data_IF_832567985792
#
_entry.id   IF_832567985792
#
_cell.length_a   1.000
_cell.length_b   1.000
_cell.length_c   1.000
_cell.angle_alpha   90.00
_cell.angle_beta   90.00
_cell.angle_gamma   90.00
#
_symmetry.space_group_name_H-M   'P 1'
#
loop_
_entity.id
_entity.type
_entity.pdbx_description
1 polymer ?
2 non-polymer ?
3 water ?
#
# COMPACT_ATOMS: atom_id res chain seq x y z
N UNK A 1 10.81 -23.22 0.96
CA UNK A 1 9.88 -24.39 0.99
C UNK A 1 8.61 -24.05 1.75
N UNK A 2 8.73 -23.65 3.01
CA UNK A 2 7.59 -23.09 3.71
C UNK A 2 7.06 -21.90 2.90
N UNK A 3 5.78 -21.59 3.05
CA UNK A 3 5.17 -20.51 2.28
C UNK A 3 4.79 -19.32 3.15
N UNK A 4 4.73 -18.15 2.54
CA UNK A 4 4.30 -16.95 3.25
C UNK A 4 3.14 -16.28 2.54
N UNK A 5 2.29 -15.64 3.33
CA UNK A 5 1.19 -14.84 2.80
C UNK A 5 1.48 -13.37 3.04
N UNK A 6 1.79 -12.63 1.97
CA UNK A 6 1.90 -11.18 2.13
C UNK A 6 0.56 -10.58 2.55
N UNK A 7 0.63 -9.60 3.44
CA UNK A 7 -0.50 -8.74 3.75
C UNK A 7 -0.92 -7.96 2.51
N UNK A 8 -2.13 -7.36 2.53
CA UNK A 8 -2.70 -6.76 1.32
C UNK A 8 -1.85 -5.70 0.65
N UNK A 9 -1.25 -4.81 1.43
CA UNK A 9 -0.43 -3.75 0.86
C UNK A 9 0.86 -4.30 0.23
N UNK A 10 1.50 -5.26 0.88
CA UNK A 10 2.71 -5.84 0.28
C UNK A 10 2.32 -6.58 -0.98
N UNK A 11 1.25 -7.37 -0.88
CA UNK A 11 0.75 -8.12 -2.02
C UNK A 11 0.54 -7.21 -3.23
N UNK A 12 -0.05 -6.04 -3.00
CA UNK A 12 -0.31 -5.11 -4.10
C UNK A 12 0.99 -4.64 -4.76
N UNK A 13 2.03 -4.40 -3.97
CA UNK A 13 3.33 -4.06 -4.54
C UNK A 13 3.89 -5.21 -5.39
N UNK A 14 3.80 -6.44 -4.89
CA UNK A 14 4.32 -7.60 -5.61
C UNK A 14 3.61 -7.81 -6.95
N UNK A 15 2.29 -7.63 -6.97
CA UNK A 15 1.52 -7.79 -8.21
C UNK A 15 1.84 -6.68 -9.21
N UNK A 16 2.23 -5.51 -8.70
CA UNK A 16 2.63 -4.42 -9.57
C UNK A 16 4.00 -4.74 -10.18
N UNK A 17 4.67 -5.74 -9.63
CA UNK A 17 5.98 -6.15 -10.14
C UNK A 17 5.94 -7.52 -10.81
N UNK A 18 4.74 -7.99 -11.15
CA UNK A 18 4.62 -9.21 -11.94
C UNK A 18 4.17 -10.46 -11.22
N UNK A 19 3.85 -10.34 -9.93
CA UNK A 19 3.33 -11.49 -9.19
C UNK A 19 1.91 -11.80 -9.66
N UNK A 20 1.61 -13.09 -9.77
CA UNK A 20 0.32 -13.53 -10.29
C UNK A 20 -0.35 -14.52 -9.35
N UNK A 21 0.02 -14.47 -8.07
CA UNK A 21 -0.58 -15.32 -7.05
C UNK A 21 -0.53 -14.63 -5.70
N UNK A 22 -0.87 -15.36 -4.64
CA UNK A 22 -1.05 -14.73 -3.34
C UNK A 22 -0.27 -15.39 -2.20
N UNK A 23 0.20 -16.61 -2.40
CA UNK A 23 1.14 -17.21 -1.46
C UNK A 23 2.46 -17.51 -2.17
N UNK A 24 3.56 -17.41 -1.43
CA UNK A 24 4.88 -17.37 -2.03
C UNK A 24 5.90 -18.07 -1.15
N UNK A 25 7.04 -18.42 -1.74
CA UNK A 25 8.24 -18.73 -0.97
C UNK A 25 8.94 -17.40 -0.70
N UNK A 26 9.76 -17.35 0.35
CA UNK A 26 10.54 -16.15 0.62
C UNK A 26 11.28 -15.72 -0.64
N UNK A 27 11.77 -16.70 -1.38
CA UNK A 27 12.59 -16.44 -2.55
C UNK A 27 11.80 -15.68 -3.62
N UNK A 28 10.55 -16.07 -3.82
CA UNK A 28 9.71 -15.42 -4.82
C UNK A 28 9.36 -14.00 -4.40
N UNK A 29 9.07 -13.81 -3.12
CA UNK A 29 8.83 -12.47 -2.59
C UNK A 29 10.04 -11.58 -2.84
N UNK A 30 11.22 -12.07 -2.47
CA UNK A 30 12.44 -11.28 -2.66
C UNK A 30 12.63 -10.97 -4.14
N UNK A 31 12.38 -11.96 -4.99
CA UNK A 31 12.52 -11.73 -6.43
C UNK A 31 11.63 -10.59 -6.95
N UNK A 32 10.33 -10.63 -6.65
CA UNK A 32 9.41 -9.61 -7.14
C UNK A 32 9.72 -8.23 -6.55
N UNK A 33 10.06 -8.19 -5.27
CA UNK A 33 10.51 -6.96 -4.64
C UNK A 33 11.78 -6.40 -5.30
N UNK A 34 12.67 -7.29 -5.70
CA UNK A 34 13.87 -6.87 -6.40
C UNK A 34 13.49 -6.21 -7.71
N UNK A 35 12.60 -6.86 -8.46
CA UNK A 35 12.09 -6.29 -9.71
C UNK A 35 11.37 -4.96 -9.51
N UNK A 36 10.55 -4.89 -8.47
CA UNK A 36 9.89 -3.65 -8.10
C UNK A 36 10.94 -2.55 -7.86
N UNK A 37 12.00 -2.89 -7.14
CA UNK A 37 13.08 -1.93 -6.91
C UNK A 37 13.69 -1.45 -8.22
N UNK A 38 13.98 -2.39 -9.13
CA UNK A 38 14.55 -2.04 -10.42
C UNK A 38 13.59 -1.19 -11.24
N UNK A 39 12.32 -1.58 -11.25
CA UNK A 39 11.32 -0.94 -12.08
C UNK A 39 11.12 0.52 -11.68
N UNK A 40 11.12 0.79 -10.38
CA UNK A 40 10.92 2.15 -9.90
C UNK A 40 12.26 2.89 -9.83
N UNK A 41 13.34 2.17 -10.12
CA UNK A 41 14.69 2.74 -10.03
C UNK A 41 14.91 3.37 -8.65
N UNK A 42 14.64 2.60 -7.60
CA UNK A 42 14.76 3.11 -6.24
C UNK A 42 16.21 3.14 -5.75
N UNK A 43 17.08 2.41 -6.44
CA UNK A 43 18.50 2.35 -6.07
C UNK A 43 19.22 3.65 -6.41
N UNK A 44 20.26 3.93 -5.62
CA UNK A 44 21.10 5.11 -5.82
C UNK A 44 21.98 4.91 -7.05
N UNK A 45 22.16 5.97 -7.83
CA UNK A 45 22.94 5.87 -9.05
C UNK A 45 24.42 5.57 -8.78
N UNK A 46 25.00 6.24 -7.78
CA UNK A 46 26.42 6.06 -7.50
C UNK A 46 26.68 4.95 -6.50
N UNK A 47 25.89 4.90 -5.43
CA UNK A 47 26.02 3.85 -4.43
C UNK A 47 24.88 2.86 -4.61
N UNK A 48 25.10 1.89 -5.50
CA UNK A 48 24.01 1.16 -6.13
C UNK A 48 23.34 0.12 -5.25
N UNK A 49 23.98 -0.24 -4.14
CA UNK A 49 23.39 -1.18 -3.19
C UNK A 49 22.32 -0.51 -2.33
N UNK A 50 22.27 0.82 -2.38
CA UNK A 50 21.37 1.58 -1.52
C UNK A 50 20.05 1.86 -2.20
N UNK A 51 18.97 1.58 -1.48
CA UNK A 51 17.62 1.87 -1.95
C UNK A 51 17.05 3.09 -1.23
N UNK A 52 16.69 4.11 -2.01
CA UNK A 52 15.94 5.26 -1.51
C UNK A 52 14.44 4.99 -1.58
N UNK A 53 13.75 5.06 -0.45
CA UNK A 53 12.31 4.79 -0.48
C UNK A 53 11.43 5.65 0.42
N UNK A 54 11.93 6.81 0.84
CA UNK A 54 11.14 7.65 1.73
C UNK A 54 9.88 8.16 1.05
N UNK A 55 9.90 8.24 -0.28
CA UNK A 55 8.74 8.68 -1.05
C UNK A 55 8.09 7.56 -1.84
N UNK A 56 8.30 6.33 -1.41
CA UNK A 56 7.77 5.19 -2.14
C UNK A 56 6.97 4.33 -1.17
N UNK A 57 5.92 3.65 -1.67
CA UNK A 57 5.11 2.75 -0.86
C UNK A 57 5.94 1.77 -0.03
N UNK A 58 7.07 1.34 -0.58
CA UNK A 58 7.91 0.36 0.08
C UNK A 58 8.51 0.93 1.36
N UNK A 59 8.88 2.21 1.31
CA UNK A 59 9.44 2.87 2.48
C UNK A 59 8.49 2.82 3.67
N UNK A 60 7.22 3.10 3.42
CA UNK A 60 6.24 3.05 4.49
C UNK A 60 6.03 1.62 4.99
N UNK A 61 5.96 0.66 4.08
CA UNK A 61 5.77 -0.74 4.47
C UNK A 61 6.95 -1.27 5.27
N UNK A 62 8.15 -0.85 4.88
CA UNK A 62 9.37 -1.34 5.52
C UNK A 62 9.72 -0.55 6.77
N UNK A 63 9.18 0.66 6.88
CA UNK A 63 9.48 1.51 8.02
C UNK A 63 10.85 2.17 7.95
N UNK A 64 11.38 2.31 6.73
CA UNK A 64 12.69 2.94 6.52
C UNK A 64 12.66 3.95 5.38
N UNK A 65 13.64 4.85 5.38
CA UNK A 65 13.82 5.79 4.27
C UNK A 65 14.91 5.31 3.32
N UNK A 66 15.90 4.62 3.88
CA UNK A 66 16.96 3.98 3.09
C UNK A 66 17.25 2.59 3.67
N UNK A 67 17.68 1.67 2.82
CA UNK A 67 18.31 0.44 3.29
C UNK A 67 19.20 -0.13 2.19
N UNK A 68 20.10 -1.04 2.56
CA UNK A 68 20.99 -1.67 1.59
C UNK A 68 20.52 -3.06 1.15
N UNK A 69 20.65 -3.36 -0.14
CA UNK A 69 20.22 -4.66 -0.65
C UNK A 69 21.06 -5.80 -0.07
N UNK A 70 22.18 -5.45 0.54
CA UNK A 70 23.09 -6.43 1.13
C UNK A 70 22.74 -6.76 2.58
N UNK A 71 21.81 -6.00 3.15
CA UNK A 71 21.40 -6.22 4.54
C UNK A 71 20.32 -7.29 4.63
N UNK A 72 20.68 -8.55 4.39
CA UNK A 72 19.69 -9.61 4.25
C UNK A 72 18.87 -9.89 5.51
N UNK A 73 19.52 -9.88 6.67
CA UNK A 73 18.78 -10.11 7.91
C UNK A 73 17.76 -9.00 8.15
N UNK A 74 18.19 -7.76 7.92
CA UNK A 74 17.30 -6.60 8.03
C UNK A 74 16.15 -6.67 7.02
N UNK A 75 16.46 -7.06 5.79
CA UNK A 75 15.44 -7.20 4.76
C UNK A 75 14.41 -8.27 5.12
N UNK A 76 14.87 -9.42 5.61
CA UNK A 76 13.93 -10.41 6.13
C UNK A 76 13.01 -9.82 7.21
N UNK A 77 13.57 -9.06 8.13
CA UNK A 77 12.78 -8.54 9.24
C UNK A 77 11.74 -7.55 8.72
N UNK A 78 12.14 -6.69 7.80
CA UNK A 78 11.21 -5.74 7.20
C UNK A 78 10.08 -6.44 6.44
N UNK A 79 10.41 -7.52 5.74
CA UNK A 79 9.40 -8.28 5.01
C UNK A 79 8.46 -9.00 5.97
N UNK A 80 9.02 -9.55 7.04
CA UNK A 80 8.23 -10.35 7.97
C UNK A 80 7.12 -9.54 8.64
N UNK A 81 7.34 -8.25 8.86
CA UNK A 81 6.29 -7.43 9.45
C UNK A 81 5.17 -7.16 8.44
N UNK A 82 5.34 -7.68 7.22
CA UNK A 82 4.31 -7.59 6.19
C UNK A 82 3.88 -8.97 5.69
N UNK A 83 3.99 -9.98 6.55
CA UNK A 83 3.47 -11.31 6.23
C UNK A 83 2.42 -11.71 7.24
N UNK A 84 1.39 -12.42 6.79
CA UNK A 84 0.34 -12.88 7.70
C UNK A 84 0.87 -14.03 8.54
N UNK B 1 -10.67 23.77 -0.09
CA UNK B 1 -9.62 24.64 -0.69
C UNK B 1 -8.24 24.10 -0.35
N UNK B 2 -7.98 23.94 0.94
CA UNK B 2 -6.71 23.40 1.40
C UNK B 2 -6.42 22.11 0.65
N UNK B 3 -5.16 21.92 0.29
CA UNK B 3 -4.70 20.68 -0.31
C UNK B 3 -4.18 19.73 0.76
N UNK B 4 -4.41 18.44 0.55
CA UNK B 4 -3.80 17.46 1.42
C UNK B 4 -2.79 16.65 0.64
N UNK B 5 -1.84 16.06 1.34
CA UNK B 5 -0.80 15.29 0.68
C UNK B 5 -0.86 13.86 1.17
N UNK B 6 -1.36 12.96 0.32
CA UNK B 6 -1.41 11.54 0.69
C UNK B 6 0.00 10.98 0.82
N UNK B 7 0.20 10.13 1.81
CA UNK B 7 1.40 9.31 1.89
C UNK B 7 1.55 8.46 0.63
N UNK B 8 2.75 7.89 0.42
CA UNK B 8 2.99 7.06 -0.77
C UNK B 8 1.98 5.92 -0.92
N UNK B 9 1.68 5.22 0.17
CA UNK B 9 0.75 4.09 0.10
C UNK B 9 -0.69 4.50 -0.25
N UNK B 10 -1.19 5.60 0.32
CA UNK B 10 -2.53 6.06 -0.05
C UNK B 10 -2.51 6.60 -1.48
N UNK B 11 -1.43 7.29 -1.82
CA UNK B 11 -1.27 7.84 -3.16
C UNK B 11 -1.34 6.75 -4.22
N UNK B 12 -0.66 5.64 -3.99
CA UNK B 12 -0.64 4.57 -4.97
C UNK B 12 -2.04 3.98 -5.10
N UNK B 13 -2.73 3.83 -3.97
CA UNK B 13 -4.10 3.36 -3.99
C UNK B 13 -5.03 4.33 -4.73
N UNK B 14 -4.77 5.63 -4.60
CA UNK B 14 -5.60 6.61 -5.30
C UNK B 14 -5.36 6.54 -6.81
N UNK B 15 -4.11 6.33 -7.20
CA UNK B 15 -3.80 6.18 -8.62
C UNK B 15 -4.46 4.94 -9.21
N UNK B 16 -4.51 3.86 -8.43
CA UNK B 16 -5.11 2.61 -8.91
C UNK B 16 -6.62 2.75 -8.98
N UNK B 17 -7.16 3.74 -8.29
CA UNK B 17 -8.58 4.02 -8.36
C UNK B 17 -8.84 5.04 -9.46
N UNK B 18 -7.77 5.52 -10.08
CA UNK B 18 -7.93 6.33 -11.28
C UNK B 18 -7.53 7.79 -11.15
N UNK B 19 -6.95 8.16 -10.02
CA UNK B 19 -6.51 9.54 -9.81
C UNK B 19 -5.24 9.79 -10.61
N UNK B 20 -5.12 10.98 -11.19
CA UNK B 20 -4.07 11.25 -12.16
C UNK B 20 -3.05 12.30 -11.73
N UNK B 21 -3.19 12.83 -10.52
CA UNK B 21 -2.22 13.79 -9.99
C UNK B 21 -1.72 13.41 -8.61
N UNK B 22 -0.99 14.33 -7.98
CA UNK B 22 -0.40 14.07 -6.67
C UNK B 22 -0.94 15.01 -5.60
N UNK B 23 -1.54 16.11 -6.02
CA UNK B 23 -2.17 17.04 -5.08
C UNK B 23 -3.68 16.92 -5.12
N UNK B 24 -4.30 16.96 -3.95
CA UNK B 24 -5.73 16.72 -3.86
C UNK B 24 -6.35 17.61 -2.79
N UNK B 25 -7.64 17.86 -2.94
CA UNK B 25 -8.46 18.32 -1.83
C UNK B 25 -9.02 17.09 -1.11
N UNK B 26 -9.53 17.27 0.10
CA UNK B 26 -10.15 16.16 0.81
C UNK B 26 -11.28 15.59 -0.03
N UNK B 27 -12.05 16.48 -0.65
CA UNK B 27 -13.16 16.07 -1.48
C UNK B 27 -12.67 15.08 -2.53
N UNK B 28 -11.53 15.39 -3.14
CA UNK B 28 -11.02 14.56 -4.22
C UNK B 28 -10.57 13.19 -3.69
N UNK B 29 -9.85 13.18 -2.58
CA UNK B 29 -9.48 11.91 -1.97
C UNK B 29 -10.73 11.06 -1.74
N UNK B 30 -11.76 11.67 -1.16
CA UNK B 30 -12.99 10.95 -0.84
C UNK B 30 -13.62 10.38 -2.10
N UNK B 31 -13.72 11.21 -3.13
CA UNK B 31 -14.27 10.78 -4.40
C UNK B 31 -13.58 9.54 -4.96
N UNK B 32 -12.25 9.59 -5.05
CA UNK B 32 -11.49 8.49 -5.64
C UNK B 32 -11.57 7.24 -4.77
N UNK B 33 -11.53 7.42 -3.45
CA UNK B 33 -11.67 6.28 -2.55
C UNK B 33 -13.06 5.66 -2.68
N UNK B 34 -14.06 6.50 -2.92
CA UNK B 34 -15.40 6.01 -3.17
C UNK B 34 -15.45 5.17 -4.43
N UNK B 35 -14.78 5.64 -5.47
CA UNK B 35 -14.71 4.88 -6.72
C UNK B 35 -13.97 3.56 -6.48
N UNK B 36 -12.89 3.62 -5.70
CA UNK B 36 -12.11 2.43 -5.38
C UNK B 36 -12.96 1.42 -4.61
N UNK B 37 -13.79 1.91 -3.70
CA UNK B 37 -14.71 1.06 -2.96
C UNK B 37 -15.73 0.38 -3.88
N UNK B 38 -16.23 1.10 -4.88
CA UNK B 38 -17.23 0.53 -5.77
C UNK B 38 -16.59 -0.44 -6.77
N UNK B 39 -15.38 -0.10 -7.22
CA UNK B 39 -14.64 -0.92 -8.17
C UNK B 39 -14.23 -2.26 -7.59
N UNK B 40 -13.93 -2.31 -6.30
CA UNK B 40 -13.53 -3.57 -5.70
C UNK B 40 -14.70 -4.25 -4.98
N UNK B 41 -15.87 -3.63 -5.04
CA UNK B 41 -17.07 -4.20 -4.44
C UNK B 41 -16.87 -4.50 -2.97
N UNK B 42 -16.34 -3.52 -2.23
CA UNK B 42 -16.02 -3.74 -0.83
C UNK B 42 -17.26 -3.61 0.06
N UNK B 43 -18.31 -2.99 -0.46
CA UNK B 43 -19.54 -2.81 0.30
C UNK B 43 -20.30 -4.12 0.48
N UNK B 44 -21.02 -4.23 1.59
CA UNK B 44 -21.84 -5.39 1.90
C UNK B 44 -23.08 -5.42 1.01
N UNK B 45 -23.50 -6.62 0.62
CA UNK B 45 -24.60 -6.78 -0.31
C UNK B 45 -25.94 -6.42 0.33
N UNK B 46 -26.10 -6.75 1.61
CA UNK B 46 -27.37 -6.51 2.29
C UNK B 46 -27.33 -5.20 3.06
N UNK B 47 -26.26 -4.99 3.82
CA UNK B 47 -26.06 -3.72 4.51
C UNK B 47 -25.03 -2.92 3.73
N UNK B 48 -25.52 -2.17 2.75
CA UNK B 48 -24.65 -1.62 1.71
C UNK B 48 -23.84 -0.41 2.16
N UNK B 49 -24.19 0.14 3.31
CA UNK B 49 -23.43 1.24 3.90
C UNK B 49 -22.11 0.74 4.48
N UNK B 50 -22.02 -0.56 4.72
CA UNK B 50 -20.84 -1.17 5.35
C UNK B 50 -19.79 -1.60 4.32
N UNK B 51 -18.55 -1.21 4.56
CA UNK B 51 -17.41 -1.64 3.75
C UNK B 51 -16.69 -2.78 4.46
N UNK B 52 -16.47 -3.88 3.74
CA UNK B 52 -15.63 -4.97 4.23
C UNK B 52 -14.22 -4.82 3.65
N UNK B 53 -13.22 -4.69 4.51
CA UNK B 53 -11.88 -4.45 3.98
C UNK B 53 -10.75 -5.15 4.74
N UNK B 54 -11.08 -6.25 5.40
CA UNK B 54 -10.10 -6.95 6.22
C UNK B 54 -8.97 -7.51 5.36
N UNK B 55 -9.27 -7.78 4.09
CA UNK B 55 -8.30 -8.37 3.18
C UNK B 55 -7.97 -7.45 2.02
N UNK B 56 -8.20 -6.17 2.22
CA UNK B 56 -7.95 -5.21 1.17
C UNK B 56 -6.87 -4.25 1.63
N UNK B 57 -6.13 -3.66 0.68
CA UNK B 57 -5.17 -2.60 0.99
C UNK B 57 -5.77 -1.43 1.77
N UNK B 58 -7.04 -1.11 1.51
CA UNK B 58 -7.70 -0.03 2.22
C UNK B 58 -7.82 -0.32 3.71
N UNK B 59 -8.19 -1.55 4.04
CA UNK B 59 -8.38 -1.93 5.44
C UNK B 59 -7.09 -1.85 6.22
N UNK B 60 -5.99 -2.21 5.58
CA UNK B 60 -4.67 -2.14 6.20
C UNK B 60 -4.29 -0.68 6.46
N UNK B 61 -4.50 0.18 5.47
CA UNK B 61 -4.20 1.61 5.60
C UNK B 61 -5.05 2.31 6.65
N UNK B 62 -6.33 1.95 6.69
CA UNK B 62 -7.28 2.55 7.62
C UNK B 62 -7.17 1.98 9.03
N UNK B 63 -6.59 0.79 9.15
CA UNK B 63 -6.50 0.13 10.44
C UNK B 63 -7.80 -0.49 10.93
N UNK B 64 -8.71 -0.80 10.01
CA UNK B 64 -9.98 -1.45 10.36
C UNK B 64 -10.34 -2.61 9.44
N UNK B 65 -11.28 -3.43 9.87
CA UNK B 65 -11.78 -4.55 9.07
C UNK B 65 -13.13 -4.22 8.44
N UNK B 66 -13.92 -3.39 9.12
CA UNK B 66 -15.21 -2.91 8.63
C UNK B 66 -15.37 -1.44 9.02
N UNK B 67 -16.08 -0.67 8.21
CA UNK B 67 -16.56 0.64 8.62
C UNK B 67 -17.77 1.04 7.78
N UNK B 68 -18.53 2.02 8.25
CA UNK B 68 -19.68 2.51 7.51
C UNK B 68 -19.36 3.79 6.76
N UNK B 69 -19.82 3.87 5.51
CA UNK B 69 -19.55 5.04 4.69
C UNK B 69 -20.27 6.28 5.24
N UNK B 70 -21.17 6.06 6.20
CA UNK B 70 -21.89 7.14 6.85
C UNK B 70 -21.11 7.71 8.04
N UNK B 71 -20.03 7.04 8.44
CA UNK B 71 -19.26 7.48 9.59
C UNK B 71 -18.21 8.52 9.20
N UNK B 72 -18.66 9.72 8.86
CA UNK B 72 -17.78 10.70 8.23
C UNK B 72 -16.58 11.14 9.09
N UNK B 73 -16.81 11.39 10.38
CA UNK B 73 -15.72 11.78 11.26
C UNK B 73 -14.70 10.65 11.38
N UNK B 74 -15.20 9.42 11.47
CA UNK B 74 -14.30 8.27 11.55
C UNK B 74 -13.49 8.16 10.26
N UNK B 75 -14.14 8.42 9.13
CA UNK B 75 -13.48 8.31 7.84
C UNK B 75 -12.41 9.38 7.70
N UNK B 76 -12.75 10.63 8.02
CA UNK B 76 -11.75 11.69 8.05
C UNK B 76 -10.52 11.27 8.85
N UNK B 77 -10.75 10.61 9.98
CA UNK B 77 -9.66 10.24 10.88
C UNK B 77 -8.78 9.17 10.24
N UNK B 78 -9.41 8.19 9.59
CA UNK B 78 -8.67 7.11 8.94
C UNK B 78 -7.88 7.63 7.73
N UNK B 79 -8.41 8.63 7.04
CA UNK B 79 -7.69 9.24 5.94
C UNK B 79 -6.52 10.09 6.46
N UNK B 80 -6.75 10.82 7.55
CA UNK B 80 -5.74 11.74 8.06
C UNK B 80 -4.47 11.04 8.55
N UNK B 81 -4.61 9.82 9.04
CA UNK B 81 -3.43 9.06 9.44
C UNK B 81 -2.61 8.66 8.21
N UNK B 82 -3.16 8.89 7.03
CA UNK B 82 -2.46 8.64 5.77
C UNK B 82 -2.24 9.92 4.99
N UNK B 83 -2.23 11.04 5.70
CA UNK B 83 -1.88 12.32 5.09
C UNK B 83 -0.63 12.86 5.75
N UNK B 84 0.26 13.44 4.95
CA UNK B 84 1.47 14.05 5.47
C UNK B 84 1.13 15.38 6.14
X LIG C 1 20.20 -9.28 -3.83
X LIG C 1 21.53 -8.85 -3.26
X LIG C 1 22.26 -7.97 -4.03
X LIG C 1 23.55 -7.45 -3.60
X LIG C 1 24.66 -8.46 -3.88
X LIG C 1 26.00 -7.85 -3.50
X LIG C 1 26.46 -6.97 -4.53
X LIG C 1 27.05 -8.94 -3.21
X LIG C 1 27.31 -9.71 -4.37
X LIG C 1 21.96 -9.24 -2.16
X LIG C 1 19.88 -8.44 -5.03
X LIG C 1 19.08 -9.02 -2.83
X LIG C 1 18.78 -10.19 -1.93
X LIG C 1 19.02 -11.50 -2.36
X LIG C 1 18.70 -12.58 -1.53
X LIG C 1 18.25 -9.96 -0.67
X LIG C 1 17.93 -11.04 0.16
X LIG C 1 17.28 -10.72 1.76
X LIG C 1 18.14 -12.36 -0.27
X LIG C 1 17.90 -8.61 -3.70
X LIG C 1 17.32 -9.79 -4.34
X LIG C 1 16.87 -10.72 -4.83
X LIG C 1 16.84 -7.85 -2.94
X LIG C 1 17.19 -6.78 -2.09
X LIG C 1 16.20 -6.10 -1.37
X LIG C 1 15.50 -8.22 -3.06
X LIG C 1 14.51 -7.55 -2.35
X LIG C 1 14.86 -6.49 -1.51
X LIG C 1 13.61 -5.66 -0.59
X LIG C 1 18.56 -7.76 -4.77
X LIG C 1 17.70 -7.67 -6.05
X LIG C 1 18.06 -6.42 -6.90
X LIG C 1 19.60 -6.29 -7.04
X LIG C 1 17.50 -5.16 -6.23
X LIG C 1 17.43 -6.56 -8.29
X LIG D 1 -20.74 8.97 0.85
X LIG D 1 -21.79 8.71 1.90
X LIG D 1 -22.73 7.75 1.58
X LIG D 1 -23.83 7.43 2.49
X LIG D 1 -24.90 8.53 2.43
X LIG D 1 -26.09 8.15 3.32
X LIG D 1 -26.71 6.96 2.83
X LIG D 1 -27.10 9.30 3.38
X LIG D 1 -27.56 9.63 2.07
X LIG D 1 -21.82 9.31 2.99
X LIG D 1 -20.79 7.90 -0.20
X LIG D 1 -19.34 8.90 1.44
X LIG D 1 -18.82 10.21 1.97
X LIG D 1 -19.23 11.42 1.41
X LIG D 1 -18.72 12.62 1.91
X LIG D 1 -17.93 10.19 3.02
X LIG D 1 -17.43 11.39 3.52
X LIG D 1 -16.33 11.34 4.88
X LIG D 1 -17.80 12.61 2.96
X LIG D 1 -18.50 8.34 0.33
X LIG D 1 -18.20 9.35 -0.70
X LIG D 1 -17.97 10.13 -1.50
X LIG D 1 -17.21 7.72 0.81
X LIG D 1 -17.22 6.79 1.84
X LIG D 1 -16.03 6.22 2.27
X LIG D 1 -16.01 8.11 0.21
X LIG D 1 -14.81 7.55 0.64
X LIG D 1 -14.83 6.61 1.66
X LIG D 1 -13.33 5.90 2.20
X LIG D 1 -19.43 7.30 -0.30
X LIG D 1 -19.05 7.02 -1.76
X LIG D 1 -19.68 5.70 -2.25
X LIG D 1 -21.20 5.74 -2.08
X LIG D 1 -19.11 4.53 -1.45
X LIG D 1 -19.33 5.51 -3.74
#
# INVERSE_FOLDING_TARGET
>A
EKLVQPTPLLLSLLKSAGAQKETFTMKEVLYHLGQYIMAKQLYDEKQQHIVHCSNDPLGELFGVQEFSVKEHRRIYAMISRNLVS
>B
EKLVQPTPLLLSLLKSAGAQKETFTMKEVLYHLGQYIMAKQLYDEKQQHIVHCSNDPLGELFGVQEFSVKEHRRIYAMISRNLVS
>C hetero
1 I09 C1 C10 N11 C12 C13 C14 O14 C15 O15 O10 N1 C2 C21 C26 C25 C22 C23 CL2 C24 C3 C37 N37 C31 C32 C33 C36 C35 C34 CL3 C4 C41 C42 C45 C44 C43
>D hetero
1 I09 C1 C10 N11 C12 C13 C14 O14 C15 O15 O10 N1 C2 C21 C26 C25 C22 C23 CL2 C24 C3 C37 N37 C31 C32 C33 C36 C35 C34 CL3 C4 C41 C42 C45 C44 C43
#
